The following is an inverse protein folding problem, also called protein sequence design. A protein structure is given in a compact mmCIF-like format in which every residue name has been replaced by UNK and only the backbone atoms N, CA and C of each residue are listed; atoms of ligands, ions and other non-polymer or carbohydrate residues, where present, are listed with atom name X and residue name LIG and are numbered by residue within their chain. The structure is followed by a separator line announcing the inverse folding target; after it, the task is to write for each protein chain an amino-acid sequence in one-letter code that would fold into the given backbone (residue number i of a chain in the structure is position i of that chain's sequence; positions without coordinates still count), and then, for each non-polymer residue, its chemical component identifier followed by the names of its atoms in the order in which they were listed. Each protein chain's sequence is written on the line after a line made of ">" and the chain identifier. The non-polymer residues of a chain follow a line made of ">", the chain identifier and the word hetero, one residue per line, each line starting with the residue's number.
data_IF_362387599682
#
_entry.id   IF_362387599682
#
_cell.length_a   1.000
_cell.length_b   1.000
_cell.length_c   1.000
_cell.angle_alpha   90.00
_cell.angle_beta   90.00
_cell.angle_gamma   90.00
#
_symmetry.space_group_name_H-M   'P 1'
#
loop_
_entity.id
_entity.type
_entity.pdbx_description
1 polymer ?
#
# COMPACT_ATOMS: atom_id res chain seq x y z
N UNK A 1 -5.27 -2.18 -0.57
CA UNK A 1 -3.82 -1.91 -0.44
C UNK A 1 -3.14 -0.52 -0.14
N UNK A 2 -3.16 0.27 -0.87
CA UNK A 2 -2.36 1.73 -0.65
C UNK A 2 -3.10 2.68 0.92
N UNK A 3 -4.06 2.56 0.86
CA UNK A 3 -4.50 2.71 2.64
C UNK A 3 -3.88 1.71 3.21
N UNK A 4 -4.03 0.44 3.60
CA UNK A 4 -3.44 0.09 4.61
C UNK A 4 -1.81 -0.22 4.33
N UNK A 5 -1.12 0.30 3.15
CA UNK A 5 0.24 0.29 2.98
C UNK A 5 0.36 1.86 3.93
N UNK A 6 -0.64 2.07 4.60
CA UNK A 6 -0.26 3.71 5.18
C UNK A 6 -0.66 3.31 6.88
N UNK A 7 -0.42 1.97 7.06
CA UNK A 7 -1.19 1.62 8.51
C UNK A 7 0.43 0.61 9.06
N UNK A 8 0.26 0.09 10.23
CA UNK A 8 1.36 -0.54 10.29
C UNK A 8 1.42 -2.18 10.23
N UNK A 9 0.21 -2.49 9.74
CA UNK A 9 -0.12 -4.06 9.12
C UNK A 9 1.39 -4.59 8.14
N UNK A 10 1.38 -5.95 9.05
CA UNK A 10 2.27 -6.41 7.86
C UNK A 10 1.55 -7.05 6.44
N UNK A 11 2.21 -7.29 5.84
CA UNK A 11 1.15 -8.21 4.56
C UNK A 11 0.75 -9.67 4.65
N UNK A 12 0.89 -10.28 5.76
CA UNK A 12 0.07 -11.37 6.26
C UNK A 12 -1.13 -10.59 6.93
N UNK A 13 -0.91 -9.31 7.59
CA UNK A 13 -2.44 -8.97 8.13
C UNK A 13 -3.27 -8.24 7.05
N UNK A 14 -2.94 -7.80 6.20
CA UNK A 14 -3.08 -6.88 4.70
C UNK A 14 -4.16 -8.10 3.98
N UNK A 15 -3.17 -8.95 3.81
CA UNK A 15 -3.71 -10.57 2.92
C UNK A 15 -5.28 -10.91 4.08
N UNK A 16 -5.37 -11.18 5.23
CA UNK A 16 -6.23 -11.58 5.80
C UNK A 16 -7.55 -11.14 5.87
N UNK A 17 -6.78 -9.33 6.29
CA UNK A 17 -8.32 -8.34 6.07
C UNK A 17 -8.76 -7.96 4.55
N UNK A 18 -7.97 -8.40 3.57
CA UNK A 18 -8.79 -8.02 2.30
C UNK A 18 -9.04 -9.75 1.48
N UNK A 19 -9.33 -10.80 2.70
CA UNK A 19 -9.60 -11.93 2.63
C UNK A 19 -8.93 -12.92 0.67
N UNK A 20 -7.61 -12.09 0.56
CA UNK A 20 -6.93 -12.82 -0.69
C UNK A 20 -5.46 -13.23 -0.39
N UNK A 21 -4.52 -14.06 -0.80
CA UNK A 21 -3.02 -14.42 -0.74
C UNK A 21 -2.19 -13.25 -0.63
N UNK A 22 -1.24 -13.56 -0.08
CA UNK A 22 -0.05 -12.51 0.50
C UNK A 22 0.44 -12.19 -1.44
N UNK A 23 0.87 -13.35 -1.57
CA UNK A 23 0.94 -12.69 -3.56
C UNK A 23 0.29 -11.94 -3.81
N UNK A 24 -0.97 -12.09 -3.70
CA UNK A 24 -2.17 -10.76 -4.51
C UNK A 24 -1.62 -9.69 -3.83
N UNK A 25 -1.23 -9.37 -2.49
CA UNK A 25 -0.77 -8.10 -1.94
C UNK A 25 0.43 -7.52 -2.80
N UNK A 26 1.34 -8.76 -2.61
CA UNK A 26 2.80 -8.25 -3.76
C UNK A 26 2.29 -7.64 -4.99
N UNK A 27 1.53 -8.49 -5.50
CA UNK A 27 0.84 -7.76 -6.66
C UNK A 27 0.09 -6.48 -6.95
N UNK A 28 -0.11 -6.35 -5.97
CA UNK A 28 -0.76 -4.83 -5.67
C UNK A 28 -0.42 -3.64 -5.54
N UNK A 29 1.27 -4.37 -4.69
CA UNK A 29 2.19 -3.47 -4.55
C UNK A 29 3.13 -2.97 -5.81
N UNK A 30 3.69 -4.29 -6.33
CA UNK A 30 4.23 -4.25 -7.57
C UNK A 30 3.72 -3.25 -8.50
N UNK A 31 2.23 -3.72 -8.73
CA UNK A 31 1.62 -2.63 -10.00
C UNK A 31 1.33 -1.10 -9.38
N UNK A 32 1.08 -0.73 -8.46
CA UNK A 32 1.51 0.41 -7.82
C UNK A 32 2.74 1.26 -7.42
N UNK A 33 3.94 0.42 -7.55
CA UNK A 33 5.00 0.87 -7.50
C UNK A 33 5.20 1.34 -8.74
N UNK A 34 4.75 0.46 -10.10
CA UNK A 34 5.14 0.87 -11.46
C UNK A 34 4.44 1.89 -11.48
N UNK A 35 3.18 1.86 -11.67
CA UNK A 35 2.16 3.01 -11.74
C UNK A 35 2.52 4.29 -11.26
N UNK A 36 3.09 4.23 -9.81
CA UNK A 36 3.43 5.56 -9.20
C UNK A 36 4.87 5.78 -9.74
N UNK A 37 5.44 5.28 -10.01
CA UNK A 37 7.13 5.22 -10.31
C UNK A 37 7.65 5.39 -8.97
N UNK A 38 6.85 4.56 -7.79
CA UNK A 38 7.65 4.55 -6.28
C UNK A 38 8.53 3.07 -5.75
N UNK A 39 9.40 3.20 -5.35
CA UNK A 39 10.40 2.35 -5.04
C UNK A 39 10.05 1.62 -3.48
N UNK A 40 8.94 2.16 -2.93
CA UNK A 40 8.95 1.74 -1.64
C UNK A 40 7.59 2.06 -0.94
N UNK A 41 7.53 1.12 -0.07
CA UNK A 41 6.15 1.60 1.36
C UNK A 41 5.65 2.95 1.51
N UNK A 42 7.12 3.59 2.23
CA UNK A 42 7.12 5.10 2.20
C UNK A 42 6.77 6.01 1.39
N UNK A 43 7.63 5.67 -0.21
CA UNK A 43 7.03 6.24 -0.83
C UNK A 43 5.18 6.39 -1.76
N UNK A 44 5.02 5.41 -1.50
CA UNK A 44 3.57 5.13 -1.44
C UNK A 44 2.85 6.12 -0.40
N UNK A 45 3.03 6.12 0.67
CA UNK A 45 2.18 6.55 1.97
C UNK A 45 2.94 8.24 1.98
N UNK A 46 3.63 8.58 1.09
CA UNK A 46 4.13 10.16 0.96
C UNK A 46 3.17 10.32 -0.07
N UNK A 47 3.02 9.50 -1.54
CA UNK A 47 2.61 9.97 -2.51
C UNK A 47 0.56 9.73 -2.05
N UNK A 48 -0.04 8.62 -1.03
CA UNK A 48 -0.61 8.84 -0.63
C UNK A 48 -1.31 10.18 0.13
N UNK A 49 -0.45 10.89 0.95
CA UNK A 49 -0.31 12.44 1.68
C UNK A 49 -0.45 13.44 0.38
N UNK A 50 0.52 13.46 -0.33
CA UNK A 50 0.55 14.68 -1.34
C UNK A 50 -0.59 14.96 -2.09
N UNK A 51 -1.37 13.72 -2.52
CA UNK A 51 -2.35 13.60 -3.01
C UNK A 51 -4.13 14.08 -2.42
N UNK A 52 -4.03 14.00 -1.24
CA UNK A 52 -5.09 13.90 -0.30
C UNK A 52 -5.62 12.88 -0.29
N UNK A 53 -5.31 11.55 -0.02
CA UNK A 53 -5.89 10.36 -0.49
C UNK A 53 -5.99 9.89 0.87
N UNK A 54 -4.96 9.87 2.05
CA UNK A 54 -5.20 9.69 3.68
C UNK A 54 -4.62 11.37 3.89
N UNK A 55 -4.75 11.77 5.17
CA UNK A 55 -4.56 12.92 6.01
C UNK A 55 -4.27 12.39 7.11
N UNK A 56 -2.69 13.43 7.18
CA UNK A 56 -1.85 13.24 8.67
C UNK A 56 -2.64 13.83 9.59
N UNK A 57 -3.65 13.53 10.68
CA UNK A 57 -3.89 14.20 11.62
C UNK A 57 -4.88 15.78 11.73
#
# INVERSE_FOLDING_TARGET
>A
FLKMACTEMTYKEMSTAMAVSERTIDGYRDRLFHKLNVRSRIGLVMYAIRNGIIDLY
#
